data_IF_226920283925
#
_entry.id   IF_226920283925
#
_cell.length_a   1.000
_cell.length_b   1.000
_cell.length_c   1.000
_cell.angle_alpha   90.00
_cell.angle_beta   90.00
_cell.angle_gamma   90.00
#
_symmetry.space_group_name_H-M   'P 1'
#
loop_
_entity.id
_entity.type
_entity.pdbx_description
1 polymer ?
#
# COMPACT_ATOMS: atom_id res chain seq x y z
N UNK A 1 -19.44 -36.94 -1.46
CA UNK A 1 -18.55 -36.26 -0.37
C UNK A 1 -18.85 -34.23 -0.78
N UNK A 2 -19.55 -34.07 -0.25
CA UNK A 2 -19.69 -32.12 -0.57
C UNK A 2 -18.40 -31.48 -0.46
N UNK A 3 -18.08 -32.03 1.21
CA UNK A 3 -17.08 -31.08 1.49
C UNK A 3 -15.48 -31.09 0.81
N UNK A 4 -15.35 -32.36 -0.36
CA UNK A 4 -14.50 -32.39 -0.71
C UNK A 4 -14.29 -31.12 -2.27
N UNK A 5 -15.49 -30.94 -2.87
CA UNK A 5 -15.74 -30.15 -3.59
C UNK A 5 -15.79 -28.43 -3.37
N UNK A 6 -16.15 -28.50 -1.61
CA UNK A 6 -15.63 -27.37 -1.13
C UNK A 6 -14.67 -26.48 -0.83
N UNK A 7 -13.62 -27.92 -0.58
CA UNK A 7 -12.44 -27.63 0.28
C UNK A 7 -11.23 -27.36 -1.26
N UNK A 8 -11.71 -27.55 -1.88
CA UNK A 8 -11.05 -27.44 -3.38
C UNK A 8 -11.58 -26.19 -3.73
N UNK A 9 -12.80 -25.52 -4.31
CA UNK A 9 -12.92 -24.36 -4.28
C UNK A 9 -12.53 -23.01 -3.19
N UNK A 10 -12.51 -23.32 -1.98
CA UNK A 10 -11.63 -22.35 -1.30
C UNK A 10 -10.26 -22.60 -0.81
N UNK A 11 -9.53 -23.43 -1.85
CA UNK A 11 -8.38 -23.63 -1.50
C UNK A 11 -8.05 -22.58 -3.49
N UNK A 12 -8.46 -22.60 -3.96
CA UNK A 12 -8.67 -21.82 -5.41
C UNK A 12 -9.21 -20.38 -5.01
N UNK A 13 -10.16 -20.30 -4.49
CA UNK A 13 -10.20 -19.31 -3.92
C UNK A 13 -9.36 -18.17 -3.22
N UNK A 14 -8.49 -18.88 -1.93
CA UNK A 14 -7.92 -18.15 -1.18
C UNK A 14 -6.36 -17.75 -1.97
N UNK A 15 -6.20 -19.30 -2.89
CA UNK A 15 -4.90 -18.50 -3.64
C UNK A 15 -4.79 -17.46 -4.75
N UNK A 16 -5.96 -17.09 -4.79
CA UNK A 16 -6.35 -15.83 -5.99
C UNK A 16 -6.01 -15.03 -4.97
N UNK A 17 -7.07 -14.76 -3.74
CA UNK A 17 -6.68 -13.74 -2.96
C UNK A 17 -5.38 -13.53 -2.45
N UNK A 18 -4.47 -14.30 -2.01
CA UNK A 18 -3.18 -14.74 -2.07
C UNK A 18 -2.19 -13.78 -3.09
N UNK A 19 -2.88 -14.08 -4.21
CA UNK A 19 -1.68 -13.73 -5.44
C UNK A 19 -2.36 -11.42 -5.45
N UNK A 20 -3.46 -11.87 -5.13
CA UNK A 20 -4.40 -10.51 -5.47
C UNK A 20 -3.63 -9.38 -4.55
N UNK A 21 -3.51 -9.91 -3.16
CA UNK A 21 -3.01 -9.49 -2.08
C UNK A 21 -1.24 -8.73 -1.88
N UNK A 22 -0.68 -10.30 -2.89
CA UNK A 22 0.56 -9.26 -3.26
C UNK A 22 0.98 -8.24 -4.61
N UNK A 23 -0.11 -8.41 -5.22
CA UNK A 23 0.20 -7.60 -6.34
C UNK A 23 -0.20 -6.18 -5.66
N UNK A 24 -1.11 -5.81 -4.84
CA UNK A 24 -1.69 -4.83 -3.73
C UNK A 24 -0.50 -4.78 -3.35
N UNK A 25 -0.02 -5.57 -2.50
CA UNK A 25 1.18 -4.99 -1.41
C UNK A 25 2.35 -4.36 -2.24
N UNK A 26 2.78 -4.78 -3.23
CA UNK A 26 3.64 -4.44 -4.66
C UNK A 26 3.52 -3.32 -5.02
N UNK A 27 2.20 -2.82 -5.70
CA UNK A 27 2.11 -1.54 -6.01
C UNK A 27 2.04 -0.49 -5.16
N UNK A 28 1.78 -0.76 -3.75
CA UNK A 28 2.24 0.31 -2.34
C UNK A 28 3.42 0.13 -2.15
N UNK A 29 4.22 -0.47 -2.28
CA UNK A 29 5.59 -0.67 -1.57
C UNK A 29 6.74 0.35 -2.78
N UNK A 30 6.17 -0.10 -4.40
CA UNK A 30 6.60 0.84 -5.37
C UNK A 30 6.41 2.12 -5.04
N UNK A 31 5.33 2.56 -4.83
CA UNK A 31 4.82 4.11 -4.61
C UNK A 31 5.33 4.45 -3.53
N UNK A 32 5.32 4.29 -2.73
CA UNK A 32 6.22 4.35 -1.41
C UNK A 32 7.78 4.43 -1.59
N UNK A 33 8.72 3.80 -2.47
CA UNK A 33 9.93 3.69 -2.68
C UNK A 33 9.98 5.16 -3.36
N UNK A 34 9.47 5.34 -4.98
CA UNK A 34 9.20 6.70 -5.35
C UNK A 34 9.18 7.94 -4.81
N UNK A 35 8.23 7.88 -3.42
CA UNK A 35 7.94 8.84 -2.71
C UNK A 35 10.03 9.12 -1.99
N UNK A 36 10.09 7.84 -1.21
CA UNK A 36 11.61 8.15 -1.14
C UNK A 36 13.01 8.48 -1.52
N UNK A 37 12.52 7.91 -2.73
CA UNK A 37 13.49 8.08 -3.76
C UNK A 37 13.51 9.95 -4.23
N UNK A 38 12.13 10.38 -4.35
CA UNK A 38 11.94 12.08 -4.59
C UNK A 38 12.12 13.08 -3.23
N UNK A 39 12.04 12.42 -2.33
CA UNK A 39 12.42 12.96 -0.98
C UNK A 39 14.07 13.05 -1.03
N UNK A 40 14.71 12.21 -1.29
CA UNK A 40 16.47 11.72 -1.09
C UNK A 40 17.15 12.67 -2.64
N UNK A 41 15.86 13.18 -3.19
CA UNK A 41 16.80 13.89 -4.74
C UNK A 41 15.96 15.43 -4.17
N UNK A 42 15.51 15.50 -2.95
CA UNK A 42 15.09 17.06 -2.94
C UNK A 42 14.26 17.81 -3.75
N UNK A 43 13.52 16.74 -4.36
CA UNK A 43 12.25 17.60 -5.61
C UNK A 43 11.01 17.80 -4.70
N UNK A 44 10.42 18.89 -4.21
CA UNK A 44 9.38 19.33 -3.34
C UNK A 44 7.87 18.55 -4.21
N UNK A 45 8.11 18.99 -6.05
CA UNK A 45 7.01 18.90 -6.82
C UNK A 45 6.98 17.66 -6.96
N UNK A 46 8.04 16.70 -7.30
CA UNK A 46 7.86 15.00 -7.22
C UNK A 46 7.57 14.67 -5.97
N UNK A 47 8.12 14.61 -5.26
CA UNK A 47 7.75 14.56 -3.69
C UNK A 47 6.19 14.95 -3.76
N UNK A 48 5.47 15.90 -4.14
CA UNK A 48 3.95 15.92 -3.69
C UNK A 48 3.22 15.26 -4.35
N UNK A 49 3.28 14.75 -5.67
CA UNK A 49 2.48 13.82 -6.56
C UNK A 49 3.08 12.53 -6.14
N UNK A 50 4.73 12.39 -5.65
CA UNK A 50 4.34 10.87 -4.99
C UNK A 50 3.82 10.14 -3.82
N UNK A 51 3.80 11.51 -2.79
CA UNK A 51 3.08 11.74 -1.69
C UNK A 51 1.42 10.87 -1.36
N UNK A 52 1.25 11.57 -2.87
CA UNK A 52 -0.30 11.75 -2.94
C UNK A 52 -0.86 10.04 -3.34
N UNK A 53 0.35 9.47 -4.50
CA UNK A 53 0.18 8.08 -5.14
C UNK A 53 0.42 7.49 -3.95
N UNK A 54 0.91 7.78 -3.00
CA UNK A 54 1.30 6.68 -1.56
C UNK A 54 0.27 6.55 -0.72
N UNK A 55 -0.27 7.73 -0.69
CA UNK A 55 -0.74 8.27 0.29
C UNK A 55 -2.57 7.35 -0.28
N UNK A 56 -2.97 7.26 -1.11
CA UNK A 56 -4.21 6.37 -2.05
C UNK A 56 -3.74 5.37 -1.95
N UNK A 57 -2.47 4.61 -2.44
CA UNK A 57 -2.52 3.23 -2.24
C UNK A 57 -2.48 2.91 -1.55
N UNK A 58 -2.50 3.18 -0.02
CA UNK A 58 -2.11 2.58 1.65
C UNK A 58 -3.32 2.36 1.45
N UNK A 59 -4.42 3.97 1.20
CA UNK A 59 -5.82 4.07 1.84
C UNK A 59 -6.64 2.75 0.99
N UNK A 60 -5.99 2.27 -0.24
CA UNK A 60 -7.16 1.62 -1.15
C UNK A 60 -6.64 0.21 -0.47
N UNK A 61 -5.53 -0.05 -0.15
CA UNK A 61 -5.12 -1.37 0.55
C UNK A 61 -5.86 -1.59 1.91
N UNK A 62 -5.92 -0.79 2.61
CA UNK A 62 -6.89 -0.72 3.87
C UNK A 62 -8.41 -0.56 3.81
N UNK A 63 -8.89 -0.20 2.80
CA UNK A 63 -10.05 0.00 2.17
C UNK A 63 -10.17 -2.08 1.78
N UNK A 64 -9.52 -2.37 1.41
CA UNK A 64 -9.78 -3.91 0.28
C UNK A 64 -9.41 -4.56 1.70
N UNK A 65 -9.15 -4.63 2.43
CA UNK A 65 -8.33 -5.78 3.78
C UNK A 65 -7.08 -6.07 3.61
N UNK A 66 -6.30 -5.87 2.69
CA UNK A 66 -5.08 -6.09 2.16
C UNK A 66 -3.88 -5.61 3.07
N UNK A 67 -3.87 -4.69 4.24
CA UNK A 67 -3.62 -3.77 5.37
C UNK A 67 -4.79 -3.62 6.59
N UNK A 68 -4.43 -3.82 7.41
CA UNK A 68 -5.83 -3.53 8.72
C UNK A 68 -6.07 -1.79 8.34
N UNK A 69 -6.65 -1.22 9.01
CA UNK A 69 -7.00 0.13 8.89
C UNK A 69 -6.51 1.07 9.53
N UNK A 70 -6.09 0.33 11.14
CA UNK A 70 -4.98 1.32 11.61
C UNK A 70 -3.87 1.44 11.29
N UNK A 71 -3.29 0.10 10.25
CA UNK A 71 -1.79 0.42 10.04
C UNK A 71 -1.50 0.90 8.60
N UNK A 72 -2.94 0.91 7.95
CA UNK A 72 -3.10 2.16 6.79
C UNK A 72 -2.86 3.36 7.44
N UNK A 73 -4.00 3.71 8.39
CA UNK A 73 -3.97 5.04 8.78
C UNK A 73 -2.22 5.12 9.76
N UNK A 74 -1.78 4.22 10.68
CA UNK A 74 -0.19 4.95 10.82
C UNK A 74 0.79 5.05 9.51
N UNK A 75 0.70 4.57 8.51
CA UNK A 75 1.47 4.31 7.37
C UNK A 75 0.87 5.75 6.68
N UNK A 76 -0.10 5.72 6.64
CA UNK A 76 -0.27 7.45 6.14
C UNK A 76 0.45 8.57 6.64
N UNK A 77 0.17 8.61 7.96
CA UNK A 77 0.63 9.55 9.07
C UNK A 77 2.05 9.64 8.91
N UNK A 78 2.77 8.58 8.86
CA UNK A 78 4.60 8.43 8.84
C UNK A 78 4.55 9.31 7.73
N UNK A 79 4.17 9.02 6.22
CA UNK A 79 4.33 9.51 5.07
C UNK A 79 4.31 10.70 5.09
N UNK A 80 3.42 11.15 5.63
CA UNK A 80 3.16 12.69 6.02
C UNK A 80 4.04 13.30 6.54
N UNK A 81 4.43 12.70 7.74
CA UNK A 81 5.66 13.59 8.42
C UNK A 81 7.20 13.61 7.71
N UNK A 82 7.16 12.32 7.05
CA UNK A 82 8.55 12.26 6.38
C UNK A 82 8.39 13.66 5.27
N UNK A 83 7.37 13.34 4.59
CA UNK A 83 6.89 14.77 3.74
C UNK A 83 7.44 16.23 4.10
N UNK A 84 6.86 16.59 5.37
CA UNK A 84 6.85 17.79 6.25
C UNK A 84 8.36 17.63 7.06
N UNK A 85 9.17 16.63 7.51
CA UNK A 85 10.49 17.06 7.61
C UNK A 85 11.44 18.07 7.08
N UNK A 86 11.16 16.44 5.48
CA UNK A 86 11.65 16.93 4.87
C UNK A 86 11.74 18.34 4.04
N UNK A 87 10.31 18.76 3.98
CA UNK A 87 10.42 19.90 3.21
C UNK A 87 10.21 21.26 4.60
N UNK A 88 10.13 21.30 5.47
CA UNK A 88 9.79 22.09 6.68
C UNK A 88 11.12 23.03 5.99
N UNK A 89 10.64 24.45 5.80
CA UNK A 89 11.03 25.52 6.25
C UNK A 89 11.78 26.42 7.60
#
# INVERSE_FOLDING_TARGET
MANHKSAIKRIRQNDKRRLTNRLHRGAMRTEVKKFREAIDTGDKDAATVALASAIARVGANGNKGVLHKKTASRRISRLQLAFNRAFAS
#
